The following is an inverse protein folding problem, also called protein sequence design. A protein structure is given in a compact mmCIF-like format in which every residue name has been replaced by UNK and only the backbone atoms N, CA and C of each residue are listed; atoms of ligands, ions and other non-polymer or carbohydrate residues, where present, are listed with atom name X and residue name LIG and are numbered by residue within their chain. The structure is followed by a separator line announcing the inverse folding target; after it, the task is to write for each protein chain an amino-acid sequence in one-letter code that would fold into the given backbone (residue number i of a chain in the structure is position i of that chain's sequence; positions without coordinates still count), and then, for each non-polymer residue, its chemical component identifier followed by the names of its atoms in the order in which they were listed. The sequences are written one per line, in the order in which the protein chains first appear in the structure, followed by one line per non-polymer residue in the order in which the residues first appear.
data_IF_462737280590
#
_entry.id   IF_462737280590
#
_cell.length_a   1.000
_cell.length_b   1.000
_cell.length_c   1.000
_cell.angle_alpha   90.00
_cell.angle_beta   90.00
_cell.angle_gamma   90.00
#
_symmetry.space_group_name_H-M   'P 1'
#
loop_
_entity.id
_entity.type
_entity.pdbx_description
1 polymer ?
#
# COMPACT_ATOMS: atom_id res chain seq x y z
N UNK A 1 -16.47 -10.21 -1.16
CA UNK A 1 -15.94 -8.41 -1.18
C UNK A 1 -17.06 -7.71 -2.46
N UNK A 2 -17.36 -6.81 -1.86
CA UNK A 2 -18.13 -5.97 -3.08
C UNK A 2 -17.72 -5.48 -4.69
N UNK A 3 -18.05 -5.97 -5.50
CA UNK A 3 -17.87 -6.04 -7.18
C UNK A 3 -16.50 -5.21 -7.65
N UNK A 4 -17.59 -4.07 -6.98
CA UNK A 4 -17.22 -2.59 -7.09
C UNK A 4 -16.04 -2.14 -6.54
N UNK A 5 -15.31 -3.22 -5.35
CA UNK A 5 -14.52 -2.63 -4.30
C UNK A 5 -12.81 -3.65 -4.67
N UNK A 6 -11.52 -2.87 -5.15
CA UNK A 6 -10.70 -3.72 -5.04
C UNK A 6 -9.77 -2.94 -4.07
N UNK A 7 -9.52 -3.79 -2.87
CA UNK A 7 -8.21 -4.06 -1.98
C UNK A 7 -6.97 -4.36 -2.35
N UNK A 8 -6.07 -3.72 -2.43
CA UNK A 8 -4.46 -3.58 -2.61
C UNK A 8 -4.12 -3.70 -1.69
N UNK A 9 -3.58 -5.23 -1.02
CA UNK A 9 -2.41 -5.13 0.80
C UNK A 9 -0.58 -5.64 -0.02
N UNK A 10 0.21 -4.61 -0.08
CA UNK A 10 1.95 -4.93 -0.37
C UNK A 10 2.90 -4.12 0.39
N UNK A 11 3.95 -4.89 0.15
CA UNK A 11 4.98 -3.70 0.81
C UNK A 11 5.64 -3.09 0.00
N UNK A 12 6.28 -2.23 0.14
CA UNK A 12 7.63 -0.98 -0.58
C UNK A 12 8.56 -0.77 -0.07
N UNK A 13 9.50 -0.72 -0.75
CA UNK A 13 10.69 -0.06 -0.69
C UNK A 13 11.01 0.80 -1.40
N UNK A 14 11.63 1.84 -1.02
CA UNK A 14 12.15 2.83 -1.42
C UNK A 14 13.68 2.85 -1.16
N UNK A 15 14.76 3.57 -1.92
CA UNK A 15 15.36 3.56 -1.55
C UNK A 15 16.63 4.95 -2.37
N UNK A 16 16.54 6.05 -1.59
CA UNK A 16 16.55 7.53 -1.64
C UNK A 16 17.96 7.64 -0.57
N UNK A 17 19.13 8.51 -1.04
CA UNK A 17 20.44 9.19 -0.53
C UNK A 17 20.74 8.19 -0.05
N UNK A 18 20.89 6.56 0.05
CA UNK A 18 21.49 5.63 0.92
C UNK A 18 20.81 5.44 1.68
N UNK A 19 19.70 6.10 2.47
CA UNK A 19 18.34 5.47 3.21
C UNK A 19 17.37 4.60 2.49
N UNK A 20 17.05 3.54 3.22
CA UNK A 20 16.47 2.60 2.85
C UNK A 20 14.99 2.91 3.72
N UNK A 21 13.79 2.77 3.01
CA UNK A 21 12.35 2.66 3.95
C UNK A 21 11.54 2.01 3.37
N UNK A 22 11.72 1.07 4.03
CA UNK A 22 10.07 -0.12 3.90
C UNK A 22 9.04 0.73 4.69
N UNK A 23 8.04 -0.05 3.61
CA UNK A 23 6.18 -0.12 4.30
C UNK A 23 5.13 -0.50 3.83
N UNK A 24 4.43 -1.07 4.86
CA UNK A 24 3.87 -2.33 4.81
C UNK A 24 2.28 -1.28 3.88
N UNK A 25 1.47 -1.63 2.70
CA UNK A 25 0.56 -0.33 2.52
C UNK A 25 -0.71 -1.16 2.22
N UNK A 26 -1.86 -1.20 2.63
CA UNK A 26 -3.08 -0.44 2.47
C UNK A 26 -3.51 -0.11 1.58
N UNK A 27 -4.49 -0.60 0.71
CA UNK A 27 -4.86 0.66 -0.56
C UNK A 27 -6.55 0.04 -0.52
N UNK A 28 -7.70 0.82 -0.64
CA UNK A 28 -8.91 0.41 -1.02
C UNK A 28 -9.68 1.50 -2.17
N UNK A 29 -9.99 0.73 -3.30
CA UNK A 29 -10.08 1.46 -4.75
C UNK A 29 -12.33 1.05 -4.75
N UNK A 30 -12.45 2.22 -5.23
CA UNK A 30 -13.93 1.75 -5.67
C UNK A 30 -13.92 1.36 -7.30
N UNK A 31 -14.67 1.40 -8.25
CA UNK A 31 -15.15 1.45 -8.97
C UNK A 31 -16.01 2.29 -9.29
N UNK A 32 -15.93 3.30 -9.48
CA UNK A 32 -16.96 4.76 -10.27
C UNK A 32 -17.12 4.58 -11.72
N UNK A 33 -18.71 5.03 -11.84
CA UNK A 33 -18.73 5.41 -13.35
C UNK A 33 -17.50 6.23 -14.56
N UNK A 34 -16.94 6.70 -13.18
CA UNK A 34 -15.19 7.66 -14.48
C UNK A 34 -14.33 6.82 -14.10
N UNK A 35 -14.14 6.14 -13.29
CA UNK A 35 -12.96 4.71 -12.94
C UNK A 35 -12.53 4.59 -12.19
N UNK A 36 -11.57 3.99 -11.77
CA UNK A 36 -11.25 3.44 -10.02
C UNK A 36 -11.25 4.74 -9.42
N UNK A 37 -11.44 5.23 -8.38
CA UNK A 37 -11.22 6.20 -7.57
C UNK A 37 -10.14 5.68 -6.15
N UNK A 38 -9.51 6.13 -5.55
CA UNK A 38 -9.47 5.75 -4.39
C UNK A 38 -9.97 6.43 -2.93
N UNK A 39 -10.40 5.14 -2.38
CA UNK A 39 -11.10 5.77 -1.13
C UNK A 39 -10.05 5.35 0.17
N UNK A 40 -9.01 4.99 0.12
CA UNK A 40 -8.21 4.67 1.35
C UNK A 40 -6.86 4.46 0.98
N UNK A 41 -5.88 5.30 1.64
CA UNK A 41 -4.37 4.32 1.24
C UNK A 41 -3.61 4.97 2.82
N UNK A 42 -3.22 3.75 3.14
CA UNK A 42 -2.59 3.73 4.66
C UNK A 42 -0.73 3.27 4.29
N UNK A 43 0.44 3.78 4.67
CA UNK A 43 1.27 3.15 5.17
C UNK A 43 1.95 3.38 6.13
N UNK A 44 2.45 2.25 6.92
CA UNK A 44 3.13 2.08 7.92
C UNK A 44 4.49 1.71 7.76
N UNK A 45 5.50 2.71 8.27
CA UNK A 45 7.00 2.17 8.16
C UNK A 45 7.12 1.08 9.18
N UNK A 46 8.37 -0.01 8.53
CA UNK A 46 8.71 -0.95 9.26
C UNK A 46 10.00 -1.10 9.14
N UNK A 47 10.85 -1.62 10.20
CA UNK A 47 12.11 -2.12 10.09
C UNK A 47 12.09 -3.55 10.09
N UNK A 48 12.62 -4.56 8.96
CA UNK A 48 12.34 -5.87 8.93
C UNK A 48 13.70 -6.07 10.32
N UNK A 49 12.54 -6.24 11.56
CA UNK A 49 13.79 -7.49 12.63
C UNK A 49 14.69 -8.20 11.95
N UNK A 50 16.06 -8.08 12.36
CA UNK A 50 16.71 -9.51 11.87
C UNK A 50 16.66 -9.69 12.84
N UNK A 51 15.86 -11.16 12.97
CA UNK A 51 15.55 -12.23 13.73
C UNK A 51 14.84 -13.31 12.58
N UNK A 52 15.93 -14.01 12.70
CA UNK A 52 15.88 -15.39 12.17
C UNK A 52 16.32 -16.30 13.02
#
# INVERSE_FOLDING_TARGET
MAPDLAQLRYRSMDRRQGIERRASRSLLWRNEPVGWQPLFHQGTLFTENAAS
#
